data_IF_284687647388
#
_entry.id   IF_284687647388
#
_cell.length_a   1.000
_cell.length_b   1.000
_cell.length_c   1.000
_cell.angle_alpha   90.00
_cell.angle_beta   90.00
_cell.angle_gamma   90.00
#
_symmetry.space_group_name_H-M   'P 1'
#
loop_
_entity.id
_entity.type
_entity.pdbx_description
1 polymer ?
#
# COMPACT_ATOMS: atom_id res chain seq x y z
N UNK A 1 -3.25 -1.29 6.92
CA UNK A 1 -1.94 -1.61 6.38
C UNK A 1 -1.16 -2.62 6.44
N UNK A 2 -0.60 -3.31 5.20
CA UNK A 2 0.10 -4.48 4.90
C UNK A 2 1.84 -4.52 5.01
N UNK A 3 2.26 -5.03 5.39
CA UNK A 3 3.72 -5.27 5.37
C UNK A 3 4.33 -6.31 4.92
N UNK A 4 5.31 -6.45 4.43
CA UNK A 4 6.38 -7.57 3.68
C UNK A 4 7.05 -7.82 4.21
N UNK A 5 8.02 -8.96 4.37
CA UNK A 5 8.98 -9.77 4.70
C UNK A 5 9.77 -11.06 4.34
N UNK A 6 10.70 -10.98 4.50
CA UNK A 6 11.20 -12.56 3.87
C UNK A 6 10.99 -13.63 5.32
N UNK A 7 10.31 -14.65 4.88
CA UNK A 7 10.71 -16.32 5.83
C UNK A 7 9.53 -16.88 5.28
N UNK A 8 8.96 -17.80 6.30
CA UNK A 8 8.13 -18.56 6.20
C UNK A 8 6.73 -18.50 7.33
N UNK A 9 6.27 -17.42 7.44
CA UNK A 9 5.44 -17.11 8.38
C UNK A 9 4.49 -15.95 8.04
N UNK A 10 3.06 -16.22 7.58
CA UNK A 10 1.54 -15.37 7.75
C UNK A 10 1.10 -15.30 9.08
N UNK A 11 1.35 -14.12 9.63
CA UNK A 11 0.22 -13.85 10.61
C UNK A 11 -0.96 -12.53 9.96
N UNK A 12 -2.27 -13.01 9.84
CA UNK A 12 -3.09 -12.24 9.61
C UNK A 12 -4.41 -11.82 10.75
N UNK A 13 -4.38 -10.30 10.94
CA UNK A 13 -5.21 -9.56 12.09
C UNK A 13 -6.23 -9.32 11.35
N UNK A 14 -7.98 -9.84 11.53
CA UNK A 14 -8.86 -9.46 10.59
C UNK A 14 -9.35 -8.17 10.49
N UNK A 15 -9.41 -7.28 9.68
CA UNK A 15 -10.44 -6.06 9.48
C UNK A 15 -12.07 -6.55 9.09
N UNK A 16 -13.47 -6.00 9.35
CA UNK A 16 -14.97 -6.53 9.15
C UNK A 16 -15.22 -5.87 8.10
N UNK A 17 -14.31 -4.71 7.37
CA UNK A 17 -14.39 -3.93 5.85
C UNK A 17 -13.86 -4.62 4.56
N UNK A 18 -13.54 -5.69 5.21
CA UNK A 18 -12.64 -6.52 4.37
C UNK A 18 -11.42 -5.77 3.25
N UNK A 19 -11.59 -4.63 3.46
CA UNK A 19 -10.51 -3.71 2.62
C UNK A 19 -8.80 -4.47 2.68
N UNK A 20 -8.64 -4.03 3.87
CA UNK A 20 -6.80 -4.69 4.45
C UNK A 20 -6.88 -6.07 3.40
N UNK A 21 -8.11 -6.81 3.53
CA UNK A 21 -8.10 -8.12 3.11
C UNK A 21 -7.76 -8.20 1.75
N UNK A 22 -8.39 -7.43 1.15
CA UNK A 22 -8.32 -6.82 -0.47
C UNK A 22 -7.48 -6.64 -0.74
N UNK A 23 -6.77 -5.64 -0.42
CA UNK A 23 -5.19 -5.26 -0.21
C UNK A 23 -4.30 -6.12 -0.44
N UNK A 24 -4.42 -6.94 1.02
CA UNK A 24 -3.40 -8.17 1.58
C UNK A 24 -3.66 -9.15 0.03
N UNK A 25 -5.06 -10.09 -0.64
CA UNK A 25 -4.87 -10.83 -1.67
C UNK A 25 -4.05 -10.45 -3.06
N UNK A 26 -3.99 -8.89 -3.39
CA UNK A 26 -3.48 -8.32 -4.37
C UNK A 26 -1.93 -8.37 -4.14
N UNK A 27 -1.62 -8.26 -3.00
CA UNK A 27 -0.23 -8.25 -2.53
C UNK A 27 0.35 -9.90 -2.81
N UNK A 28 -0.50 -10.53 -1.89
CA UNK A 28 -0.09 -12.21 -1.89
C UNK A 28 -1.15 -13.21 -1.78
N UNK A 29 -2.06 -13.33 -2.16
CA UNK A 29 -3.00 -14.45 -2.51
C UNK A 29 -2.55 -15.43 -3.07
N UNK A 30 -2.68 -16.69 -2.51
CA UNK A 30 -1.64 -18.30 -2.85
C UNK A 30 -1.83 -18.35 -4.15
N UNK A 31 -0.68 -18.70 -4.83
CA UNK A 31 -0.77 -18.98 -6.02
C UNK A 31 -0.92 -21.23 -6.07
N UNK A 32 -1.42 -21.65 -7.31
CA UNK A 32 -1.30 -22.63 -7.43
C UNK A 32 -2.48 -23.61 -6.22
N UNK A 33 -3.64 -23.02 -5.50
CA UNK A 33 -4.66 -23.83 -4.86
C UNK A 33 -5.61 -23.89 -5.68
N UNK A 34 -5.65 -23.61 -7.02
CA UNK A 34 -6.99 -23.81 -7.89
C UNK A 34 -7.95 -23.05 -7.40
N UNK A 35 -7.66 -22.10 -6.61
CA UNK A 35 -9.04 -21.34 -5.90
C UNK A 35 -8.81 -19.52 -6.54
N UNK A 36 -9.98 -18.95 -6.14
CA UNK A 36 -9.52 -17.03 -5.93
C UNK A 36 -9.24 -16.57 -7.47
N UNK A 37 -7.97 -16.12 -6.95
CA UNK A 37 -7.02 -15.09 -7.74
C UNK A 37 -5.30 -14.90 -7.05
N UNK A 38 -4.47 -15.00 -7.83
CA UNK A 38 -3.18 -15.00 -7.76
C UNK A 38 -2.67 -13.64 -6.70
N UNK A 39 -2.05 -12.90 -5.91
CA UNK A 39 -1.25 -12.22 -5.56
C UNK A 39 0.01 -11.32 -6.21
N UNK A 40 -0.35 -10.40 -6.16
CA UNK A 40 1.56 -9.76 -7.36
C UNK A 40 2.44 -10.70 -6.90
N UNK A 41 3.10 -10.73 -5.40
CA UNK A 41 4.17 -11.54 -5.20
C UNK A 41 3.73 -12.71 -4.07
N UNK A 42 2.95 -13.89 -4.75
CA UNK A 42 2.65 -14.80 -3.88
C UNK A 42 3.39 -15.80 -3.08
N UNK A 43 4.30 -15.72 -2.61
CA UNK A 43 5.62 -16.15 -1.97
C UNK A 43 6.29 -14.92 -1.25
N UNK A 44 5.78 -14.18 -1.14
CA UNK A 44 6.02 -12.91 0.01
C UNK A 44 5.45 -12.90 1.27
N UNK A 45 6.16 -12.98 2.82
CA UNK A 45 5.50 -13.44 3.72
C UNK A 45 4.73 -11.46 3.78
N UNK A 46 3.15 -12.03 4.22
CA UNK A 46 2.07 -10.91 4.53
C UNK A 46 2.28 -10.88 6.02
N UNK A 47 2.22 -9.70 6.59
CA UNK A 47 2.14 -9.48 8.22
C UNK A 47 0.54 -8.12 7.62
N UNK A 48 -0.28 -8.94 8.75
CA UNK A 48 -1.07 -7.32 8.17
C UNK A 48 -1.46 -6.71 9.83
N UNK A 49 -1.46 -5.65 9.58
CA UNK A 49 -1.68 -4.47 10.72
C UNK A 49 -2.84 -3.68 10.76
N UNK A 50 -3.97 -4.11 11.85
CA UNK A 50 -4.79 -3.39 12.08
C UNK A 50 -4.48 -1.68 12.89
N UNK A 51 -4.87 -0.59 11.87
CA UNK A 51 -5.06 0.29 12.47
C UNK A 51 -6.42 1.03 12.25
N UNK A 52 -7.19 0.82 11.81
CA UNK A 52 -8.51 1.17 11.50
C UNK A 52 -9.61 0.41 12.32
N UNK A 53 -10.40 0.75 13.48
CA UNK A 53 -11.04 0.20 13.82
C UNK A 53 -12.62 -0.14 12.44
N UNK A 54 -13.34 -0.89 12.78
CA UNK A 54 -14.14 -1.81 11.85
C UNK A 54 -15.94 -0.57 11.01
N UNK A 55 -15.37 0.74 11.60
CA UNK A 55 -16.16 2.09 11.19
C UNK A 55 -15.16 2.37 10.06
N UNK A 56 -14.05 2.45 10.13
CA UNK A 56 -12.95 2.76 9.18
C UNK A 56 -11.96 4.18 9.61
N UNK A 57 -12.29 4.33 11.05
CA UNK A 57 -11.53 5.17 11.44
C UNK A 57 -10.50 4.83 12.07
N UNK A 58 -8.90 5.44 12.20
CA UNK A 58 -7.71 5.59 12.91
C UNK A 58 -7.40 6.30 13.81
N UNK A 59 -6.49 6.30 14.70
CA UNK A 59 -5.72 7.55 15.23
C UNK A 59 -4.52 7.20 14.51
N UNK A 60 -3.81 8.65 14.55
CA UNK A 60 -2.44 8.89 14.37
C UNK A 60 -1.38 7.97 14.91
N UNK A 61 -1.93 7.75 16.57
CA UNK A 61 -1.07 6.84 17.19
C UNK A 61 -0.83 5.71 17.19
N UNK A 62 -1.94 4.85 16.59
CA UNK A 62 -2.22 3.50 15.99
C UNK A 62 -0.78 3.26 14.74
N UNK A 63 -1.30 4.32 13.44
CA UNK A 63 0.19 4.31 12.62
C UNK A 63 1.31 4.36 13.24
N UNK A 64 1.38 5.48 14.15
CA UNK A 64 2.64 5.60 14.47
C UNK A 64 3.42 4.03 15.44
N UNK A 65 2.60 3.53 16.18
CA UNK A 65 2.98 2.54 17.00
C UNK A 65 2.86 1.49 16.11
N UNK A 66 2.45 0.87 14.48
CA UNK A 66 2.37 0.74 13.59
C UNK A 66 4.13 0.89 13.02
N UNK A 67 4.00 1.75 12.37
CA UNK A 67 5.15 2.44 11.79
C UNK A 67 6.49 1.74 12.45
N UNK A 68 6.67 2.42 14.36
CA UNK A 68 7.22 2.13 14.95
C UNK A 68 7.69 0.30 14.82
N UNK A 69 6.69 -0.93 15.07
CA UNK A 69 7.10 -1.92 15.21
C UNK A 69 7.42 -2.32 13.61
N UNK A 70 7.30 -1.59 12.46
CA UNK A 70 7.93 -2.07 11.56
C UNK A 70 9.46 -1.61 11.70
N UNK A 71 9.90 -0.55 11.95
CA UNK A 71 11.08 0.10 12.21
C UNK A 71 11.92 -0.93 12.71
N UNK A 72 11.14 -1.59 13.97
CA UNK A 72 11.88 -2.83 15.27
C UNK A 72 11.99 -4.37 14.76
N UNK A 73 11.29 -4.50 13.27
CA UNK A 73 11.59 -5.66 12.37
C UNK A 73 11.81 -5.71 11.41
N UNK A 74 12.26 -7.25 10.70
CA UNK A 74 12.92 -7.00 9.34
C UNK A 74 12.11 -6.63 8.09
N UNK A 75 10.67 -6.12 8.28
CA UNK A 75 9.94 -5.13 7.55
C UNK A 75 10.67 -4.65 6.47
N UNK A 76 10.54 -5.15 5.00
CA UNK A 76 11.28 -4.69 3.47
C UNK A 76 10.22 -3.89 2.80
N UNK A 77 8.92 -3.71 3.03
CA UNK A 77 7.78 -3.03 2.13
C UNK A 77 6.87 -2.78 3.24
N UNK A 78 5.77 -1.34 3.28
CA UNK A 78 5.23 -1.00 3.66
C UNK A 78 4.34 -0.54 2.94
N UNK A 79 3.23 -1.24 2.57
CA UNK A 79 1.38 -1.22 1.95
C UNK A 79 0.94 0.12 2.58
N UNK A 80 0.35 1.20 2.22
CA UNK A 80 -0.26 2.37 3.07
C UNK A 80 -1.39 2.75 1.94
N UNK A 81 -2.39 1.61 2.05
CA UNK A 81 -3.45 1.85 1.28
C UNK A 81 -4.54 2.78 2.39
N UNK A 82 -4.31 3.90 2.67
CA UNK A 82 -5.37 4.52 3.57
C UNK A 82 -4.52 6.42 3.59
N UNK A 83 -5.35 7.15 3.84
CA UNK A 83 -4.46 8.58 3.84
C UNK A 83 -5.66 9.57 4.37
N UNK A 84 -5.15 10.81 4.77
CA UNK A 84 -5.80 11.68 5.55
C UNK A 84 -5.73 12.88 4.58
N UNK A 85 -5.92 14.13 4.85
CA UNK A 85 -6.19 15.46 3.91
C UNK A 85 -4.74 15.65 3.25
N UNK A 86 -5.22 16.69 2.07
CA UNK A 86 -4.12 16.55 1.35
C UNK A 86 -3.75 18.41 1.69
N UNK A 87 -4.30 19.17 2.53
CA UNK A 87 -4.20 20.08 2.77
C UNK A 87 -3.09 20.36 4.07
N UNK A 88 -3.15 19.45 4.71
CA UNK A 88 -2.01 19.48 5.58
C UNK A 88 -1.99 17.87 6.16
N UNK A 89 -0.72 17.45 6.53
CA UNK A 89 -0.16 16.33 6.71
C UNK A 89 -0.24 16.36 8.53
N UNK A 90 -0.25 15.20 9.06
CA UNK A 90 0.26 15.30 10.78
C UNK A 90 1.65 15.25 10.57
N UNK A 91 1.67 16.70 11.69
CA UNK A 91 3.64 16.72 12.21
C UNK A 91 4.29 15.49 13.09
N UNK A 92 3.30 14.73 13.39
CA UNK A 92 3.42 13.89 13.94
C UNK A 92 4.21 12.52 13.67
N UNK A 93 3.30 12.44 12.07
CA UNK A 93 3.50 11.22 11.48
C UNK A 93 5.12 11.49 10.58
N UNK A 94 5.18 12.14 10.19
CA UNK A 94 6.47 12.54 9.20
C UNK A 94 8.18 12.49 9.53
N UNK A 95 7.67 12.53 11.19
CA UNK A 95 9.57 11.66 11.74
C UNK A 95 9.48 10.06 11.57
N UNK A 96 8.38 9.37 11.91
CA UNK A 96 8.05 8.29 11.66
C UNK A 96 8.25 7.93 10.22
N UNK A 97 7.41 8.26 9.27
CA UNK A 97 8.08 7.82 7.86
C UNK A 97 9.21 8.01 7.67
N UNK A 98 9.78 9.17 7.99
CA UNK A 98 11.29 9.67 7.43
C UNK A 98 12.42 8.71 8.12
N UNK A 99 12.18 7.75 9.63
CA UNK A 99 12.59 7.12 10.12
C UNK A 99 12.93 5.56 9.38
N UNK A 100 11.49 5.08 9.23
CA UNK A 100 10.69 3.91 8.23
C UNK A 100 11.92 3.90 7.06
N UNK A 101 12.05 5.16 6.61
CA UNK A 101 12.55 5.20 5.12
C UNK A 101 14.55 4.86 4.98
N UNK A 102 14.75 5.81 6.53
CA UNK A 102 15.92 5.48 6.81
C UNK A 102 16.39 4.23 7.41
N UNK A 103 15.57 3.47 7.93
CA UNK A 103 15.83 2.12 8.56
C UNK A 103 15.80 1.12 6.82
N UNK A 104 15.78 1.59 5.87
CA UNK A 104 15.78 0.97 4.78
C UNK A 104 14.72 0.54 4.59
N UNK A 105 13.50 0.46 5.04
CA UNK A 105 12.00 0.44 4.55
C UNK A 105 11.65 1.54 3.33
N UNK A 106 11.15 0.11 2.24
CA UNK A 106 10.21 1.35 1.05
C UNK A 106 8.58 1.18 1.68
N UNK A 107 8.53 2.74 1.32
CA UNK A 107 7.54 3.50 1.53
C UNK A 107 6.56 3.37 0.80
N UNK A 108 5.21 2.93 0.63
CA UNK A 108 3.93 3.03 -1.08
C UNK A 108 3.36 3.45 -0.34
N UNK A 109 2.43 4.08 -1.11
CA UNK A 109 1.21 4.86 -0.34
C UNK A 109 0.05 4.98 -1.37
N UNK A 110 -0.55 5.13 -1.32
CA UNK A 110 -2.19 5.67 -2.21
C UNK A 110 -2.03 6.72 -2.05
N UNK A 111 -2.28 7.49 -3.56
CA UNK A 111 -2.16 8.84 -3.69
C UNK A 111 -3.32 9.65 -3.56
N UNK A 112 -4.79 8.87 -3.27
CA UNK A 112 -6.26 9.53 -2.82
C UNK A 112 -7.27 9.52 -4.06
N UNK A 113 -8.16 9.52 -3.42
CA UNK A 113 -9.54 9.15 -4.43
C UNK A 113 -10.50 10.69 -4.74
N UNK A 114 -9.29 11.91 -4.53
CA UNK A 114 -10.38 12.62 -4.81
C UNK A 114 -10.45 13.43 -6.03
N UNK A 115 -9.46 12.78 -7.26
CA UNK A 115 -10.17 13.27 -8.87
C UNK A 115 -9.80 14.63 -9.17
N UNK A 116 -10.24 15.49 -9.91
CA UNK A 116 -9.75 16.60 -10.26
C UNK A 116 -10.70 17.91 -10.21
N UNK A 117 -11.47 17.84 -9.13
CA UNK A 117 -13.01 18.72 -8.92
C UNK A 117 -12.09 19.84 -8.53
N UNK A 118 -11.37 20.68 -9.44
CA UNK A 118 -10.86 22.08 -9.17
C UNK A 118 -9.95 22.24 -8.37
N UNK A 119 -9.23 21.29 -7.73
CA UNK A 119 -7.91 21.40 -7.42
C UNK A 119 -7.01 20.30 -8.14
N UNK A 120 -5.64 20.74 -8.28
CA UNK A 120 -5.03 19.58 -9.56
C UNK A 120 -3.90 19.29 -8.74
N UNK A 121 -3.68 19.37 -7.47
CA UNK A 121 -2.90 19.02 -6.39
C UNK A 121 -3.60 18.55 -5.15
N UNK A 122 -3.99 17.28 -5.44
CA UNK A 122 -4.79 16.84 -4.18
C UNK A 122 -4.46 15.15 -3.49
N UNK A 123 -2.96 14.87 -3.76
CA UNK A 123 -2.29 14.09 -3.25
C UNK A 123 -2.48 14.12 -1.59
N UNK A 124 -2.89 13.16 -1.03
CA UNK A 124 -2.97 13.06 0.05
C UNK A 124 -2.07 12.37 0.95
N UNK A 125 -2.15 12.79 2.26
CA UNK A 125 -1.12 12.19 3.39
C UNK A 125 -1.24 11.19 3.54
N UNK A 126 -0.07 9.75 3.68
CA UNK A 126 1.02 10.05 4.07
C UNK A 126 1.84 9.95 2.43
N UNK A 127 0.82 9.50 1.57
CA UNK A 127 1.71 9.76 0.40
C UNK A 127 2.19 10.55 -0.60
N UNK A 128 1.40 11.90 -0.12
CA UNK A 128 2.67 13.18 -0.27
C UNK A 128 3.72 13.47 -0.11
N UNK A 129 4.46 12.91 1.33
CA UNK A 129 5.54 12.98 1.83
C UNK A 129 6.91 12.25 0.75
N UNK A 130 7.88 13.10 0.27
CA UNK A 130 8.67 12.74 -0.47
C UNK A 130 9.19 11.32 -0.24
N UNK A 131 9.43 10.95 1.15
CA UNK A 131 10.01 9.39 1.44
C UNK A 131 9.00 8.36 0.84
N UNK A 132 7.66 8.76 0.75
CA UNK A 132 6.80 7.80 -0.24
C UNK A 132 6.43 7.27 -1.58
N UNK A 133 6.59 6.53 -1.78
CA UNK A 133 6.05 6.07 -3.75
C UNK A 133 4.47 6.91 -3.08
N UNK A 134 3.83 7.29 -4.09
CA UNK A 134 2.58 8.01 -3.94
C UNK A 134 2.21 7.36 -5.58
N UNK A 135 1.01 6.69 -5.19
CA UNK A 135 0.27 5.95 -6.26
C UNK A 135 -0.71 5.86 -6.60
N UNK A 136 -0.94 6.40 -8.33
CA UNK A 136 -2.39 6.92 -8.63
C UNK A 136 -2.90 5.81 -9.26
N UNK A 137 -4.33 5.63 -9.86
CA UNK A 137 -4.67 4.50 -10.50
C UNK A 137 -5.38 4.80 -11.81
N UNK A 138 -5.41 3.55 -12.17
CA UNK A 138 -5.36 3.73 -13.90
C UNK A 138 -6.60 2.31 -14.07
N UNK A 139 -7.36 2.93 -15.53
CA UNK A 139 -8.41 1.62 -15.68
C UNK A 139 -7.34 0.54 -16.58
N UNK A 140 -8.33 -0.84 -16.96
CA UNK A 140 -7.80 -1.33 -17.98
C UNK A 140 -7.38 -1.43 -19.19
N UNK A 141 -7.57 0.25 -19.25
CA UNK A 141 -7.23 0.74 -20.76
C UNK A 141 -5.81 1.66 -20.60
N UNK A 142 -5.37 1.16 -19.51
CA UNK A 142 -3.93 2.75 -19.24
C UNK A 142 -4.74 4.04 -19.15
N UNK A 143 -5.45 4.52 -18.89
CA UNK A 143 -6.08 5.69 -18.29
C UNK A 143 -6.40 6.25 -16.99
N UNK A 144 -5.54 7.21 -16.75
CA UNK A 144 -6.21 7.43 -15.47
C UNK A 144 -7.65 7.48 -14.72
N UNK A 145 -8.22 6.92 -13.72
CA UNK A 145 -9.21 6.79 -13.28
C UNK A 145 -9.55 7.84 -12.68
N UNK A 146 -11.15 8.46 -13.14
CA UNK A 146 -11.47 9.42 -12.78
C UNK A 146 -11.63 10.32 -11.40
N UNK A 147 -11.79 9.14 -10.29
CA UNK A 147 -11.11 9.27 -8.89
C UNK A 147 -9.73 9.36 -8.51
N UNK A 148 -8.89 9.12 -9.37
CA UNK A 148 -7.50 9.02 -9.15
C UNK A 148 -7.13 10.67 -8.58
N UNK A 149 -6.38 10.83 -7.46
CA UNK A 149 -5.88 12.21 -7.32
C UNK A 149 -4.54 12.25 -8.00
N UNK A 150 -4.45 13.44 -8.28
CA UNK A 150 -3.12 14.26 -9.30
C UNK A 150 -2.33 15.22 -8.23
N UNK A 151 -0.90 15.66 -8.56
CA UNK A 151 -0.13 16.43 -7.74
C UNK A 151 1.45 15.86 -8.46
N UNK A 152 2.18 16.88 -8.25
CA UNK A 152 3.22 16.23 -8.31
C UNK A 152 4.08 15.39 -7.39
N UNK A 153 3.35 15.02 -6.05
CA UNK A 153 4.36 14.02 -5.55
C UNK A 153 3.65 12.71 -6.35
N UNK A 154 3.13 12.28 -7.03
CA UNK A 154 2.25 11.69 -7.69
C UNK A 154 3.95 11.01 -8.39
N UNK A 155 4.00 9.47 -8.23
CA UNK A 155 5.26 9.13 -8.72
C UNK A 155 5.19 7.94 -10.08
N UNK A 156 4.01 7.61 -9.87
CA UNK A 156 3.98 6.13 -10.58
C UNK A 156 2.63 6.07 -10.25
N UNK A 157 1.66 5.38 -11.43
CA UNK A 157 0.53 4.62 -11.66
C UNK A 157 0.54 3.11 -11.46
N UNK A 158 -0.52 2.61 -10.73
CA UNK A 158 -0.69 0.97 -11.12
C UNK A 158 -2.70 0.82 -11.61
N UNK A 159 -2.74 -0.19 -11.50
CA UNK A 159 -4.26 -0.87 -11.88
C UNK A 159 -4.92 -0.47 -11.06
N UNK A 160 -6.22 0.40 -10.65
CA UNK A 160 -6.99 0.60 -9.17
C UNK A 160 -8.36 1.08 -9.77
N UNK A 161 -9.00 0.17 -11.34
CA UNK A 161 -10.25 0.04 -11.25
C UNK A 161 -10.78 -1.04 -11.38
N UNK A 162 -11.75 -1.87 -11.08
CA UNK A 162 -11.95 -2.98 -10.77
C UNK A 162 -11.55 -3.90 -10.62
N UNK A 163 -10.83 -4.00 -9.83
CA UNK A 163 -9.67 -4.71 -9.42
C UNK A 163 -10.50 -6.04 -8.26
N UNK A 164 -10.43 -7.27 -9.02
CA UNK A 164 -10.86 -8.73 -7.62
C UNK A 164 -9.58 -9.54 -7.47
N UNK A 165 -9.92 -9.24 -6.10
CA UNK A 165 -9.23 -9.99 -5.12
C UNK A 165 -10.05 -10.71 -3.84
N UNK A 166 -9.06 -11.01 -2.89
CA UNK A 166 -10.05 -12.05 -1.86
C UNK A 166 -10.44 -10.22 -1.24
N UNK A 167 -11.17 -11.26 0.37
CA UNK A 167 -12.29 -10.48 0.81
C UNK A 167 -12.39 -10.98 1.74
N UNK A 168 -13.37 -10.01 3.08
CA UNK A 168 -13.35 -10.68 4.19
C UNK A 168 -14.33 -12.00 4.33
N UNK A 169 -14.45 -12.94 5.28
CA UNK A 169 -15.33 -14.07 5.21
C UNK A 169 -15.26 -14.77 4.22
N UNK A 170 -13.77 -15.30 3.98
CA UNK A 170 -13.50 -16.42 2.37
C UNK A 170 -14.42 -15.81 1.12
N UNK A 171 -14.52 -14.60 1.09
CA UNK A 171 -15.16 -13.91 -0.08
C UNK A 171 -14.04 -13.40 -0.99
N UNK A 172 -14.64 -13.01 -2.32
CA UNK A 172 -13.56 -12.20 -3.46
C UNK A 172 -14.54 -11.05 -3.75
N UNK A 173 -14.16 -10.35 -4.04
CA UNK A 173 -14.58 -8.73 -4.24
C UNK A 173 -14.06 -8.13 -5.30
N UNK A 174 -15.17 -6.91 -6.12
CA UNK A 174 -14.48 -6.09 -7.25
C UNK A 174 -14.47 -5.11 -6.13
N UNK A 175 -13.32 -3.88 -6.35
CA UNK A 175 -13.45 -2.69 -5.59
C UNK A 175 -12.48 -1.42 -6.54
N UNK A 176 -12.68 -0.70 -6.15
CA UNK A 176 -11.35 0.37 -6.67
C UNK A 176 -11.13 1.33 -6.03
N UNK A 177 -10.29 1.96 -6.30
CA UNK A 177 -9.20 2.91 -5.51
C UNK A 177 -7.81 2.92 -5.74
N UNK A 178 -7.14 4.07 -5.47
CA UNK A 178 -5.89 4.18 -5.11
C UNK A 178 -5.10 2.85 -4.00
N UNK A 179 -6.14 2.80 -3.32
CA UNK A 179 -6.00 1.93 -2.32
C UNK A 179 -5.65 0.25 -3.21
N UNK A 180 -6.30 -0.12 -4.18
CA UNK A 180 -6.00 -0.96 -4.69
C UNK A 180 -4.57 -1.34 -5.62
N UNK A 181 -4.12 0.22 -6.19
CA UNK A 181 -3.34 0.30 -6.94
C UNK A 181 -2.24 0.26 -6.42
N UNK A 182 -1.90 0.81 -4.77
CA UNK A 182 -1.01 0.65 -3.72
C UNK A 182 -0.21 -0.46 -3.71
N UNK A 183 -1.36 -1.69 -3.35
CA UNK A 183 -0.35 -2.68 -2.83
C UNK A 183 0.00 -3.79 -4.44
N UNK A 184 -0.49 -3.08 -5.33
CA UNK A 184 0.62 -4.03 -6.60
C UNK A 184 1.86 -3.54 -6.97
N UNK A 185 1.77 -2.14 -6.25
CA UNK A 185 3.26 -1.54 -6.37
C UNK A 185 4.34 -2.22 -5.33
N UNK A 186 3.70 -2.39 -4.04
CA UNK A 186 4.01 -3.24 -3.17
C UNK A 186 4.37 -4.54 -3.40
N UNK A 187 3.53 -4.90 -3.97
CA UNK A 187 3.77 -6.78 -4.81
C UNK A 187 4.90 -6.52 -5.59
N UNK A 188 5.05 -5.85 -6.72
CA UNK A 188 6.17 -5.49 -7.55
C UNK A 188 7.52 -5.54 -6.95
N UNK A 189 7.79 -4.30 -5.79
CA UNK A 189 8.61 -4.40 -5.29
C UNK A 189 9.12 -5.21 -4.11
N UNK A 190 8.26 -6.49 -3.85
CA UNK A 190 8.47 -7.29 -2.82
C UNK A 190 9.31 -8.40 -3.74
N UNK A 191 8.69 -8.27 -5.64
CA UNK A 191 9.40 -9.41 -6.83
C UNK A 191 11.01 -8.54 -6.79
N UNK A 192 11.26 -7.55 -7.08
CA UNK A 192 12.20 -6.63 -7.39
C UNK A 192 13.24 -6.88 -6.05
N UNK A 193 13.13 -7.05 -4.99
CA UNK A 193 13.90 -7.60 -3.54
C UNK A 193 14.28 -8.71 -4.12
N UNK A 194 12.87 -9.71 -3.91
CA UNK A 194 13.17 -11.17 -4.65
C UNK A 194 14.59 -11.59 -5.63
N UNK A 195 14.18 -10.98 -6.45
CA UNK A 195 15.44 -11.08 -7.28
C UNK A 195 16.83 -10.26 -6.91
N UNK A 196 16.75 -9.24 -6.38
CA UNK A 196 18.17 -8.95 -5.83
C UNK A 196 18.25 -8.31 -4.37
N UNK A 197 18.10 -9.28 -3.40
CA UNK A 197 18.23 -8.70 -2.05
C UNK A 197 19.45 -8.05 -1.61
N UNK A 198 20.38 -7.21 -2.61
CA UNK A 198 21.52 -6.68 -2.17
C UNK A 198 20.91 -4.94 -2.24
N UNK A 199 19.63 -4.84 -2.84
CA UNK A 199 18.62 -3.30 -3.12
C UNK A 199 18.27 -3.15 -1.71
N UNK A 200 19.23 -1.78 -1.70
CA UNK A 200 18.60 -0.78 -0.35
C UNK A 200 17.20 -0.31 -0.97
N UNK A 201 16.31 0.19 -0.54
CA UNK A 201 14.71 0.53 -0.38
C UNK A 201 15.14 1.64 -1.85
N UNK A 202 16.01 2.51 -1.48
CA UNK A 202 16.12 3.45 -2.85
C UNK A 202 16.07 2.94 -4.28
N UNK A 203 17.46 1.56 -4.14
CA UNK A 203 17.82 0.95 -5.16
C UNK A 203 16.18 0.23 -5.86
N UNK A 204 15.14 -0.10 -5.24
CA UNK A 204 14.07 -0.82 -5.08
C UNK A 204 13.03 -0.01 -5.98
N UNK A 205 13.15 1.44 -5.16
CA UNK A 205 12.37 2.47 -5.49
C UNK A 205 12.83 2.54 -7.00
N UNK A 206 13.73 2.87 -7.65
CA UNK A 206 14.52 3.32 -9.10
C UNK A 206 14.47 2.30 -9.78
N UNK A 207 14.19 0.44 -9.32
CA UNK A 207 13.32 0.03 -10.20
C UNK A 207 11.84 -0.37 -10.60
N UNK A 208 11.13 0.13 -9.73
CA UNK A 208 10.00 0.21 -9.43
C UNK A 208 9.35 1.44 -10.02
N UNK A 209 9.48 2.37 -10.04
CA UNK A 209 9.55 4.26 -9.95
C UNK A 209 10.15 4.99 -11.23
#
# INVERSE_FOLDING_TARGET
MNVIRRGDSTSLFFSLDGHGTHCAGIVAAVMGNKEGVIGVAPEADLYALKLFSDDGYGYYSDVIKALEWCINTDIQVISMSFGSSYKSGDPGIEPWINDAYNAGILLVGAAGNEGTWGVVDNVIYPARYANVIAVAATDSSNRRAIFSSTGPAVELAAPGVNIYSTYWDNRYATLSGTSMACPMVSGTAALVIASDPTLTNTGVRRRVA
#
